data_IF_756705186799
#
_entry.id   IF_756705186799
#
_cell.length_a   1.000
_cell.length_b   1.000
_cell.length_c   1.000
_cell.angle_alpha   90.00
_cell.angle_beta   90.00
_cell.angle_gamma   90.00
#
_symmetry.space_group_name_H-M   'P 1'
#
loop_
_entity.id
_entity.type
_entity.pdbx_description
1 polymer ?
#
# COMPACT_ATOMS: atom_id res chain seq x y z
N UNK A 1 -33.35 23.71 -11.45
CA UNK A 1 -33.93 25.22 -11.75
C UNK A 1 -34.76 26.08 -11.05
N UNK A 2 -33.55 26.10 -9.99
CA UNK A 2 -33.68 27.30 -8.14
C UNK A 2 -32.67 27.56 -7.17
N UNK A 3 -31.59 27.25 -8.43
CA UNK A 3 -29.90 27.64 -7.58
C UNK A 3 -29.33 28.28 -8.37
N UNK A 4 -29.84 29.29 -9.54
CA UNK A 4 -28.94 29.93 -9.96
C UNK A 4 -28.55 31.29 -9.76
N UNK A 5 -30.45 31.73 -9.55
CA UNK A 5 -30.45 32.93 -9.53
C UNK A 5 -30.14 34.04 -8.43
N UNK A 6 -29.97 33.75 -7.49
CA UNK A 6 -29.21 34.39 -6.17
C UNK A 6 -27.98 34.62 -5.77
N UNK A 7 -27.27 34.23 -6.69
CA UNK A 7 -25.44 34.98 -7.02
C UNK A 7 -25.03 35.89 -8.13
N UNK A 8 -25.86 36.47 -8.84
CA UNK A 8 -26.32 37.53 -9.76
C UNK A 8 -26.57 38.93 -9.13
N UNK A 9 -27.04 38.85 -7.93
CA UNK A 9 -27.71 40.01 -7.53
C UNK A 9 -26.77 40.74 -6.61
N UNK A 10 -25.83 39.91 -6.02
CA UNK A 10 -24.77 40.57 -5.27
C UNK A 10 -23.50 41.47 -5.60
N UNK A 11 -23.37 41.01 -6.88
CA UNK A 11 -22.07 41.52 -7.74
C UNK A 11 -22.74 42.79 -8.37
N UNK A 12 -23.99 42.87 -9.08
CA UNK A 12 -24.34 44.31 -9.43
C UNK A 12 -24.35 45.54 -8.08
N UNK A 13 -24.55 44.77 -7.04
CA UNK A 13 -24.30 46.51 -6.54
C UNK A 13 -23.27 46.41 -5.77
N UNK A 14 -22.29 45.45 -6.08
CA UNK A 14 -20.29 45.94 -5.42
C UNK A 14 -19.82 47.06 -6.93
N UNK A 15 -20.22 46.63 -8.21
CA UNK A 15 -19.96 47.57 -9.21
C UNK A 15 -20.30 48.70 -9.14
N UNK A 16 -21.51 48.75 -8.56
CA UNK A 16 -22.41 50.54 -8.57
C UNK A 16 -21.81 51.67 -7.63
N UNK A 17 -21.43 50.96 -7.07
CA UNK A 17 -20.58 52.35 -5.89
C UNK A 17 -18.96 52.47 -5.79
N UNK A 18 -18.31 52.39 -6.92
CA UNK A 18 -17.14 52.49 -7.29
C UNK A 18 -17.22 54.44 -8.64
N UNK A 19 -18.14 54.21 -9.25
CA UNK A 19 -18.33 55.23 -9.71
C UNK A 19 -19.04 56.84 -8.98
N UNK A 20 -18.58 57.74 -8.34
CA UNK A 20 -18.55 58.67 -7.59
C UNK A 20 -17.05 59.18 -7.43
N UNK A 21 -16.49 60.49 -8.29
CA UNK A 21 -15.61 61.34 -7.91
C UNK A 21 -14.64 60.86 -8.44
N UNK A 22 -14.21 61.12 -9.75
CA UNK A 22 -13.41 61.39 -10.66
C UNK A 22 -13.65 62.50 -12.12
N UNK A 23 -12.84 63.41 -11.66
CA UNK A 23 -12.64 64.59 -12.75
C UNK A 23 -12.08 63.98 -14.09
N UNK A 24 -12.41 64.99 -15.22
CA UNK A 24 -11.94 64.54 -16.20
C UNK A 24 -10.67 65.17 -16.99
N UNK A 25 -9.74 64.67 -16.68
CA UNK A 25 -8.53 64.59 -17.71
C UNK A 25 -7.28 63.77 -16.75
N UNK A 26 -7.18 62.96 -18.01
CA UNK A 26 -5.84 61.46 -17.22
C UNK A 26 -6.07 60.48 -17.93
N UNK A 27 -5.92 60.27 -19.17
CA UNK A 27 -4.96 58.60 -19.72
C UNK A 27 -5.81 57.78 -19.50
N UNK A 28 -6.36 56.92 -20.42
CA UNK A 28 -6.97 55.44 -20.83
C UNK A 28 -6.06 54.56 -21.02
N UNK A 29 -5.23 54.70 -19.96
CA UNK A 29 -3.99 53.19 -20.29
C UNK A 29 -3.52 52.52 -19.18
N UNK A 30 -4.21 52.84 -17.76
CA UNK A 30 -3.91 51.84 -16.75
C UNK A 30 -5.00 50.71 -16.39
N UNK A 31 -5.85 50.99 -16.61
CA UNK A 31 -7.36 49.91 -16.14
C UNK A 31 -7.42 48.78 -16.73
N UNK A 32 -6.78 48.54 -18.01
CA UNK A 32 -7.52 47.54 -19.21
C UNK A 32 -5.90 46.39 -18.72
N UNK A 33 -4.63 47.16 -17.79
CA UNK A 33 -4.07 45.78 -17.34
C UNK A 33 -4.42 44.98 -16.09
N UNK A 34 -5.33 46.08 -15.47
CA UNK A 34 -5.75 44.90 -14.13
C UNK A 34 -6.99 44.27 -14.34
N UNK A 35 -7.59 44.30 -15.17
CA UNK A 35 -8.52 43.65 -15.82
C UNK A 35 -8.37 42.13 -16.70
N UNK A 36 -7.10 42.11 -16.98
CA UNK A 36 -6.50 40.88 -17.77
C UNK A 36 -5.35 40.13 -16.82
N UNK A 37 -4.92 40.65 -15.92
CA UNK A 37 -4.49 40.58 -14.42
C UNK A 37 -5.63 39.44 -13.69
N UNK A 38 -6.41 39.86 -13.34
CA UNK A 38 -7.18 39.20 -12.26
C UNK A 38 -8.49 37.93 -13.49
N UNK A 39 -7.70 38.06 -14.59
CA UNK A 39 -8.63 36.45 -15.12
C UNK A 39 -7.39 35.31 -15.25
N UNK A 40 -6.25 36.09 -14.83
CA UNK A 40 -5.26 34.92 -14.58
C UNK A 40 -4.67 34.34 -13.56
N UNK A 41 -5.78 34.94 -12.15
CA UNK A 41 -5.87 34.58 -11.01
C UNK A 41 -7.10 34.08 -10.50
N UNK A 42 -7.58 32.93 -11.63
CA UNK A 42 -8.36 32.02 -11.15
C UNK A 42 -7.44 30.93 -10.95
N UNK A 43 -7.39 30.98 -9.51
CA UNK A 43 -6.01 30.11 -8.60
C UNK A 43 -6.49 28.68 -9.39
N UNK A 44 -5.10 27.83 -10.13
CA UNK A 44 -5.25 27.06 -10.45
C UNK A 44 -5.71 25.77 -8.66
N UNK A 45 -6.11 25.85 -8.27
CA UNK A 45 -6.73 24.89 -7.45
C UNK A 45 -6.10 23.57 -8.41
N UNK A 46 -5.30 22.91 -7.42
CA UNK A 46 -5.28 21.70 -8.21
C UNK A 46 -6.22 20.88 -8.03
N UNK A 47 -6.57 20.75 -9.18
CA UNK A 47 -8.00 19.17 -9.41
C UNK A 47 -7.11 18.40 -9.24
N UNK A 48 -7.38 17.69 -8.06
CA UNK A 48 -7.03 16.61 -7.45
C UNK A 48 -7.85 15.88 -8.44
N UNK A 49 -6.38 14.87 -8.99
CA UNK A 49 -7.53 13.59 -9.93
C UNK A 49 -8.32 12.65 -9.07
N UNK A 50 -9.54 12.71 -9.27
CA UNK A 50 -10.86 11.55 -8.75
C UNK A 50 -10.36 10.45 -9.51
N UNK A 51 -9.42 9.63 -8.65
CA UNK A 51 -9.47 8.05 -8.75
C UNK A 51 -10.72 7.62 -8.54
N UNK A 52 -11.21 6.82 -9.31
CA UNK A 52 -12.11 6.04 -9.30
C UNK A 52 -11.92 3.84 -8.69
N UNK A 53 -12.05 3.62 -7.74
CA UNK A 53 -11.29 2.42 -7.13
C UNK A 53 -12.41 1.26 -8.20
N UNK A 54 -11.67 0.41 -8.23
CA UNK A 54 -12.65 -0.76 -9.14
C UNK A 54 -14.42 -0.85 -8.57
N UNK A 55 -14.50 -0.51 -7.44
CA UNK A 55 -15.72 -0.44 -6.64
C UNK A 55 -16.80 0.84 -7.55
N UNK A 56 -16.01 1.65 -7.63
CA UNK A 56 -16.75 2.68 -7.92
C UNK A 56 -17.12 2.57 -9.38
N UNK A 57 -15.93 1.79 -10.03
CA UNK A 57 -16.38 1.53 -11.65
C UNK A 57 -16.96 0.56 -12.24
N UNK A 58 -16.97 -0.72 -11.12
CA UNK A 58 -18.13 -1.79 -11.19
C UNK A 58 -19.32 -1.33 -11.18
N UNK A 59 -20.06 -0.23 -10.09
CA UNK A 59 -21.39 0.53 -9.62
C UNK A 59 -21.61 1.21 -10.83
N UNK A 60 -20.58 1.72 -11.67
CA UNK A 60 -20.97 2.82 -12.86
C UNK A 60 -21.52 1.90 -13.95
N UNK A 61 -21.02 0.54 -13.87
CA UNK A 61 -21.55 -0.67 -14.87
C UNK A 61 -22.68 -0.89 -14.31
N UNK A 62 -23.26 -0.97 -13.60
CA UNK A 62 -24.55 -1.77 -12.97
C UNK A 62 -24.23 -3.44 -12.31
N UNK A 63 -23.02 -3.19 -11.74
CA UNK A 63 -22.59 -4.46 -11.21
C UNK A 63 -22.89 -5.68 -12.29
N UNK A 64 -22.32 -5.72 -13.44
CA UNK A 64 -22.83 -6.49 -14.36
C UNK A 64 -22.19 -7.78 -14.21
N UNK A 65 -21.23 -7.68 -14.12
CA UNK A 65 -20.46 -9.35 -14.05
C UNK A 65 -21.15 -9.99 -13.02
N UNK A 66 -21.76 -9.31 -11.81
CA UNK A 66 -21.95 -10.47 -10.35
C UNK A 66 -23.78 -10.68 -10.98
N UNK A 67 -24.49 -9.88 -11.81
CA UNK A 67 -25.76 -9.90 -11.40
C UNK A 67 -26.13 -11.54 -11.52
N UNK A 68 -27.07 -12.06 -10.58
CA UNK A 68 -27.85 -13.38 -10.79
C UNK A 68 -26.56 -14.25 -10.19
N UNK A 69 -24.95 -14.18 -9.88
CA UNK A 69 -24.16 -14.67 -9.08
C UNK A 69 -24.70 -14.75 -7.61
N UNK A 70 -24.56 -15.82 -7.06
CA UNK A 70 -23.83 -16.25 -5.32
C UNK A 70 -22.37 -15.03 -5.37
N UNK A 71 -22.03 -14.06 -4.35
CA UNK A 71 -20.93 -13.60 -4.67
C UNK A 71 -20.46 -13.61 -3.43
N UNK A 72 -18.70 -14.07 -3.09
CA UNK A 72 -18.10 -14.10 -1.94
C UNK A 72 -17.05 -12.91 -2.07
N UNK A 73 -17.17 -12.30 -0.88
CA UNK A 73 -16.28 -10.98 -0.84
C UNK A 73 -14.71 -10.96 -0.02
N UNK A 74 -13.74 -11.13 -0.44
CA UNK A 74 -12.57 -10.86 0.19
C UNK A 74 -12.29 -10.01 0.27
N UNK A 75 -12.26 -9.32 1.58
CA UNK A 75 -11.83 -7.75 1.81
C UNK A 75 -11.63 -7.27 3.22
N UNK A 76 -11.22 -6.41 3.54
CA UNK A 76 -11.11 -5.66 5.12
C UNK A 76 -11.60 -4.19 4.98
N UNK A 77 -11.65 -3.36 6.42
CA UNK A 77 -11.86 -1.82 6.33
C UNK A 77 -11.52 -0.91 5.05
N UNK A 78 -10.35 -1.77 4.37
CA UNK A 78 -9.52 -0.92 3.64
C UNK A 78 -10.54 -0.71 2.17
N UNK A 79 -11.77 -1.74 1.63
CA UNK A 79 -12.25 -1.79 0.90
C UNK A 79 -13.84 -1.26 0.78
N UNK A 80 -13.24 0.28 0.40
CA UNK A 80 -14.33 1.19 0.23
C UNK A 80 -14.42 2.28 -1.36
N UNK A 81 -15.42 2.37 -1.40
CA UNK A 81 -15.74 3.76 -2.55
C UNK A 81 -15.27 4.71 -2.19
N UNK A 82 -14.72 5.88 -3.50
CA UNK A 82 -14.22 6.91 -3.32
C UNK A 82 -15.51 8.14 -2.76
N UNK A 83 -16.20 7.68 -2.13
CA UNK A 83 -17.32 7.97 -1.16
C UNK A 83 -16.80 7.98 0.45
N UNK A 84 -16.06 6.58 0.39
CA UNK A 84 -16.08 5.91 1.98
C UNK A 84 -17.37 4.84 2.42
N UNK A 85 -17.80 4.32 1.60
CA UNK A 85 -18.85 3.37 1.41
C UNK A 85 -18.21 2.38 2.06
N UNK A 86 -18.17 1.22 2.26
CA UNK A 86 -17.41 0.21 2.13
C UNK A 86 -18.17 -1.03 1.40
N UNK A 87 -17.38 -1.65 0.58
CA UNK A 87 -17.59 -2.93 -0.25
C UNK A 87 -18.78 -3.64 -0.35
N UNK A 88 -18.77 -3.68 0.93
CA UNK A 88 -19.48 -4.55 1.83
C UNK A 88 -21.10 -4.02 1.74
N UNK A 89 -21.46 -2.85 1.76
CA UNK A 89 -22.65 -2.55 2.13
C UNK A 89 -22.76 -2.11 0.35
N UNK A 90 -21.84 -1.51 -0.39
CA UNK A 90 -22.08 -1.54 -1.27
C UNK A 90 -22.36 -2.82 -2.42
N UNK A 91 -21.58 -3.78 -2.02
CA UNK A 91 -22.50 -5.46 -2.64
C UNK A 91 -23.68 -5.47 -2.04
N UNK A 92 -23.91 -5.63 -1.22
CA UNK A 92 -25.48 -5.98 0.26
C UNK A 92 -26.42 -5.07 -0.68
N UNK A 93 -26.39 -3.76 -0.67
CA UNK A 93 -27.56 -3.06 -1.72
C UNK A 93 -27.49 -3.49 -3.27
N UNK A 94 -26.74 -3.21 -3.75
CA UNK A 94 -26.02 -3.67 -5.16
C UNK A 94 -27.59 -4.79 -5.32
N UNK A 95 -28.52 -4.29 -6.61
CA UNK A 95 -29.55 -4.81 -7.41
C UNK A 95 -28.96 -6.04 -7.93
N UNK A 96 -29.37 -7.20 -7.96
CA UNK A 96 -29.00 -8.64 -9.00
C UNK A 96 -27.91 -8.65 -8.14
N UNK A 97 -27.26 -8.43 -7.46
CA UNK A 97 -25.72 -9.04 -6.84
C UNK A 97 -26.54 -9.85 -5.35
N UNK A 98 -26.04 -11.27 -5.45
CA UNK A 98 -26.26 -11.92 -4.03
C UNK A 98 -25.02 -12.19 -3.09
N UNK A 99 -24.73 -11.11 -1.63
CA UNK A 99 -23.99 -11.33 -1.26
C UNK A 99 -23.92 -12.23 -0.70
N UNK A 100 -23.26 -14.22 -0.13
CA UNK A 100 -22.98 -14.60 0.43
C UNK A 100 -22.30 -14.92 1.68
N UNK A 101 -21.13 -14.46 1.37
CA UNK A 101 -20.03 -14.56 2.42
C UNK A 101 -19.19 -13.29 2.38
N UNK A 102 -18.63 -13.54 3.54
CA UNK A 102 -16.99 -12.40 3.61
C UNK A 102 -15.95 -13.06 3.92
N UNK A 103 -14.48 -12.92 3.49
CA UNK A 103 -13.51 -13.41 4.12
C UNK A 103 -12.19 -12.68 4.22
N UNK A 104 -11.76 -12.76 5.27
CA UNK A 104 -10.74 -11.68 5.81
C UNK A 104 -9.66 -12.22 5.84
N UNK A 105 -8.58 -11.16 5.83
CA UNK A 105 -7.37 -11.67 5.55
C UNK A 105 -6.67 -11.01 6.87
N UNK A 106 -5.08 -11.08 6.96
CA UNK A 106 -4.36 -11.08 7.92
C UNK A 106 -5.07 -9.40 9.12
N UNK A 107 -5.36 -9.17 9.59
CA UNK A 107 -5.88 -8.12 10.66
C UNK A 107 -7.10 -8.45 10.91
N UNK A 108 -8.01 -9.65 10.37
CA UNK A 108 -9.71 -9.69 9.87
C UNK A 108 -10.40 -9.08 9.46
N UNK A 109 -11.50 -8.21 9.62
CA UNK A 109 -12.81 -8.24 8.66
C UNK A 109 -11.99 -5.98 8.75
N UNK A 110 -12.46 -6.13 10.20
CA UNK A 110 -12.05 -4.49 10.66
C UNK A 110 -10.56 -4.24 10.62
N UNK A 111 -9.70 -5.14 10.61
CA UNK A 111 -8.54 -4.31 10.96
C UNK A 111 -7.75 -3.99 11.86
N UNK A 112 -8.16 -4.08 12.42
CA UNK A 112 -7.77 -3.93 14.43
C UNK A 112 -6.36 -4.75 14.90
N UNK A 113 -6.95 -5.93 14.56
CA UNK A 113 -6.00 -6.94 15.24
C UNK A 113 -4.54 -7.55 14.77
N UNK A 114 -3.67 -7.20 15.80
CA UNK A 114 -2.18 -7.20 15.55
C UNK A 114 -2.09 -8.66 16.08
N UNK A 115 -3.05 -9.71 15.86
CA UNK A 115 -3.24 -10.91 16.51
C UNK A 115 -4.30 -11.94 15.28
N UNK A 116 -3.97 -13.54 15.30
CA UNK A 116 -4.87 -13.61 14.88
C UNK A 116 -6.03 -13.98 15.39
N UNK A 117 -7.32 -13.60 14.29
CA UNK A 117 -8.85 -13.56 14.03
C UNK A 117 -9.43 -14.88 13.68
N UNK A 118 -10.47 -15.40 14.36
CA UNK A 118 -10.72 -16.52 13.73
C UNK A 118 -12.31 -16.04 12.75
N UNK A 119 -13.22 -17.36 12.36
CA UNK A 119 -14.46 -16.60 11.52
C UNK A 119 -15.13 -16.19 12.47
N UNK A 120 -16.14 -15.67 12.10
CA UNK A 120 -17.63 -14.56 12.76
C UNK A 120 -18.49 -14.58 11.97
N UNK A 121 -19.63 -13.70 12.60
CA UNK A 121 -21.01 -12.88 11.75
C UNK A 121 -20.70 -11.71 11.61
N UNK A 122 -20.68 -11.10 10.63
CA UNK A 122 -20.93 -9.80 10.05
C UNK A 122 -22.49 -8.99 11.19
N UNK A 123 -21.91 -8.13 11.93
CA UNK A 123 -23.21 -7.52 12.34
C UNK A 123 -24.31 -6.72 11.76
N UNK A 124 -23.77 -6.50 10.72
CA UNK A 124 -24.81 -5.28 9.69
C UNK A 124 -25.21 -6.25 8.74
N UNK A 125 -24.57 -7.24 8.03
CA UNK A 125 -25.11 -8.07 6.94
C UNK A 125 -25.86 -8.90 7.29
N UNK A 126 -25.30 -9.89 8.64
CA UNK A 126 -25.81 -11.24 9.20
C UNK A 126 -24.76 -12.10 8.35
N UNK A 127 -23.77 -11.65 7.45
CA UNK A 127 -23.28 -12.85 6.75
C UNK A 127 -22.13 -13.45 7.61
N UNK A 128 -22.15 -14.81 7.08
CA UNK A 128 -20.83 -15.59 7.81
C UNK A 128 -19.37 -14.71 7.08
N UNK A 129 -18.42 -14.67 7.85
CA UNK A 129 -17.08 -14.23 7.72
C UNK A 129 -16.36 -15.28 7.69
N UNK A 130 -15.26 -15.45 6.84
CA UNK A 130 -13.87 -16.87 7.14
C UNK A 130 -13.20 -15.70 7.58
N UNK A 131 -12.07 -16.15 8.29
CA UNK A 131 -10.82 -15.83 8.43
C UNK A 131 -10.22 -16.71 7.49
N UNK A 132 -8.96 -15.73 7.00
CA UNK A 132 -7.87 -16.63 5.67
C UNK A 132 -6.16 -16.29 5.95
N UNK A 133 -6.51 -16.33 7.57
CA UNK A 133 -5.30 -15.93 8.54
C UNK A 133 -5.40 -16.85 9.75
N UNK A 134 -4.22 -17.31 10.20
CA UNK A 134 -4.20 -18.46 10.92
C UNK A 134 -4.02 -20.04 11.08
N UNK A 135 -5.21 -20.74 11.24
CA UNK A 135 -5.50 -22.10 10.71
C UNK A 135 -5.35 -22.33 9.11
N UNK A 136 -5.56 -21.42 8.44
CA UNK A 136 -4.88 -21.72 7.11
C UNK A 136 -5.32 -20.41 6.88
N UNK A 137 -4.71 -20.14 5.25
CA UNK A 137 -4.57 -18.64 4.45
C UNK A 137 -5.37 -18.75 3.00
N UNK A 138 -5.66 -19.39 2.59
CA UNK A 138 -6.75 -20.31 1.97
C UNK A 138 -8.20 -20.64 1.96
N UNK A 139 -8.91 -20.49 1.36
CA UNK A 139 -10.23 -20.49 1.13
C UNK A 139 -10.42 -22.02 1.19
N UNK A 140 -11.25 -22.63 1.66
CA UNK A 140 -11.12 -24.08 1.93
C UNK A 140 -12.44 -24.68 0.81
N UNK A 141 -12.84 -25.61 0.28
CA UNK A 141 -14.30 -26.42 -0.26
C UNK A 141 -15.35 -25.46 0.21
N UNK A 142 -15.35 -26.75 1.66
CA UNK A 142 -16.28 -25.83 2.38
C UNK A 142 -16.70 -24.39 2.32
N UNK A 143 -15.87 -23.19 2.57
CA UNK A 143 -15.92 -22.24 2.72
C UNK A 143 -16.76 -21.72 1.30
N UNK A 144 -16.14 -21.83 0.22
CA UNK A 144 -17.01 -21.73 -1.22
C UNK A 144 -18.17 -23.03 -2.02
N UNK A 145 -18.66 -23.43 -0.91
CA UNK A 145 -19.91 -24.13 -1.43
C UNK A 145 -21.13 -23.00 -1.27
N UNK A 146 -21.48 -23.10 -3.29
CA UNK A 146 -22.38 -22.40 -3.39
C UNK A 146 -22.02 -21.21 -3.51
N UNK A 147 -20.89 -20.79 -3.79
CA UNK A 147 -20.20 -19.34 -4.08
C UNK A 147 -20.26 -19.72 -5.80
N UNK A 148 -20.62 -18.82 -6.51
CA UNK A 148 -20.43 -18.53 -7.99
C UNK A 148 -18.87 -18.10 -8.55
N UNK A 149 -18.91 -17.13 -7.56
CA UNK A 149 -17.79 -15.77 -8.15
C UNK A 149 -17.08 -15.38 -6.63
N UNK A 150 -16.14 -15.25 -6.89
CA UNK A 150 -14.88 -14.57 -5.39
C UNK A 150 -15.17 -13.31 -5.90
N UNK A 151 -15.23 -11.88 -5.41
CA UNK A 151 -14.44 -10.59 -5.44
C UNK A 151 -13.25 -10.32 -4.50
N UNK A 152 -11.96 -9.47 -4.97
CA UNK A 152 -11.08 -9.57 -3.74
C UNK A 152 -11.06 -7.71 -3.81
N UNK A 153 -11.49 -7.38 -3.05
CA UNK A 153 -11.07 -5.92 -2.71
C UNK A 153 -10.16 -5.26 -1.62
N UNK A 154 -9.15 -4.98 -1.42
CA UNK A 154 -7.92 -4.69 0.03
C UNK A 154 -7.01 -3.50 -0.85
N UNK A 155 -6.66 -2.71 -0.30
CA UNK A 155 -5.75 -1.67 -0.45
C UNK A 155 -4.28 -2.78 0.26
N UNK A 156 -3.53 -2.66 -0.87
CA UNK A 156 -2.27 -2.92 -0.49
C UNK A 156 -1.05 -1.75 -0.10
N UNK A 157 -0.13 -2.39 -0.03
CA UNK A 157 0.70 -1.33 0.08
C UNK A 157 2.25 -0.86 -1.28
N UNK A 158 2.20 -2.03 -1.97
CA UNK A 158 2.87 -2.17 -3.07
C UNK A 158 4.56 -2.40 -2.46
N UNK A 159 4.80 -3.24 -1.41
CA UNK A 159 6.02 -4.26 -1.16
C UNK A 159 5.19 -5.78 -1.06
N UNK A 160 6.23 -7.11 -1.45
CA UNK A 160 6.24 -8.39 -1.46
C UNK A 160 6.08 -9.05 -0.19
N UNK A 161 6.50 -8.41 0.47
CA UNK A 161 6.47 -8.82 1.98
C UNK A 161 5.17 -8.56 2.68
N UNK A 162 4.49 -7.87 2.13
CA UNK A 162 2.95 -7.62 2.63
C UNK A 162 1.58 -8.33 2.27
N UNK A 163 1.31 -8.56 3.20
CA UNK A 163 0.76 -10.63 3.07
C UNK A 163 -0.67 -10.18 2.30
N UNK A 164 -1.03 -9.11 1.57
CA UNK A 164 -2.15 -9.32 1.05
C UNK A 164 -2.08 -9.73 -0.56
N UNK A 165 -1.42 -9.61 -0.64
CA UNK A 165 -1.07 -10.17 -2.42
C UNK A 165 -0.89 -11.93 -2.11
N UNK A 166 -0.62 -12.29 -0.75
CA UNK A 166 -0.16 -13.91 -0.50
C UNK A 166 -2.14 -14.53 -0.52
N UNK A 167 -2.62 -13.80 0.29
CA UNK A 167 -4.09 -14.16 0.12
C UNK A 167 -4.72 -14.00 -1.14
N UNK A 168 -4.25 -12.86 -2.12
CA UNK A 168 -4.70 -12.89 -3.21
C UNK A 168 -4.55 -13.99 -4.13
N UNK A 169 -3.10 -14.88 -4.41
CA UNK A 169 -3.15 -15.19 -5.07
C UNK A 169 -3.36 -16.78 -4.88
N UNK A 170 -3.62 -17.10 -2.83
CA UNK A 170 -4.25 -18.48 -2.65
C UNK A 170 -5.57 -18.16 -2.97
N UNK A 171 -6.49 -17.02 -3.02
CA UNK A 171 -7.37 -17.29 -3.37
C UNK A 171 -7.96 -17.48 -4.65
N UNK A 172 -6.97 -17.20 -5.30
CA UNK A 172 -6.96 -17.42 -6.90
C UNK A 172 -7.18 -19.02 -7.54
N UNK A 173 -5.86 -19.18 -6.54
CA UNK A 173 -5.92 -20.48 -6.72
C UNK A 173 -7.09 -21.68 -6.17
N UNK A 174 -7.95 -21.03 -5.11
CA UNK A 174 -8.72 -22.01 -4.60
C UNK A 174 -10.15 -21.48 -5.32
N UNK A 175 -9.97 -20.63 -6.24
CA UNK A 175 -11.47 -20.25 -6.68
C UNK A 175 -11.06 -21.34 -8.21
N UNK A 176 -9.54 -21.30 -8.77
CA UNK A 176 -9.60 -22.43 -10.10
C UNK A 176 -9.88 -23.63 -9.64
N UNK A 177 -9.17 -24.19 -8.28
CA UNK A 177 -9.84 -25.49 -7.50
C UNK A 177 -11.38 -25.59 -7.77
N UNK A 178 -12.06 -24.91 -7.10
CA UNK A 178 -13.24 -25.14 -7.26
C UNK A 178 -14.43 -24.35 -8.50
N UNK A 179 -13.47 -24.49 -9.57
CA UNK A 179 -14.54 -23.91 -10.89
C UNK A 179 -14.96 -22.50 -10.92
N UNK A 180 -14.89 -21.67 -9.65
CA UNK A 180 -15.68 -20.58 -9.89
C UNK A 180 -14.91 -18.99 -10.13
N UNK A 181 -15.53 -18.40 -10.54
CA UNK A 181 -14.91 -17.07 -11.50
C UNK A 181 -13.94 -16.20 -9.92
N UNK A 182 -13.45 -15.12 -10.69
CA UNK A 182 -12.64 -14.46 -9.65
C UNK A 182 -12.57 -13.26 -10.22
N UNK A 183 -12.75 -12.36 -8.85
CA UNK A 183 -12.79 -10.64 -9.72
C UNK A 183 -11.82 -9.95 -8.89
N UNK A 184 -11.19 -9.05 -9.35
CA UNK A 184 -10.60 -8.08 -8.52
C UNK A 184 -10.92 -6.81 -8.74
N UNK A 185 -11.34 -6.23 -7.97
CA UNK A 185 -11.57 -4.28 -7.89
C UNK A 185 -9.97 -3.84 -7.59
N UNK A 186 -9.53 -3.30 -8.75
CA UNK A 186 -8.09 -2.73 -8.67
C UNK A 186 -8.24 -1.47 -7.73
N UNK A 187 -7.08 -1.60 -7.10
CA UNK A 187 -6.65 -0.46 -6.75
C UNK A 187 -5.41 0.62 -6.26
N UNK A 188 -5.22 1.95 -6.34
CA UNK A 188 -3.81 2.59 -6.55
C UNK A 188 -3.01 1.45 -5.74
N UNK A 189 -1.62 1.40 -6.04
CA UNK A 189 -0.38 1.22 -5.46
C UNK A 189 -0.19 2.08 -4.66
N UNK A 190 0.29 2.51 -3.44
CA UNK A 190 0.18 3.76 -2.63
C UNK A 190 1.54 4.59 -3.25
N UNK A 191 2.68 3.44 -3.17
CA UNK A 191 4.30 4.55 -3.63
C UNK A 191 4.26 4.46 -4.80
N UNK A 192 3.35 4.36 -5.62
CA UNK A 192 3.55 4.32 -7.69
C UNK A 192 3.57 3.50 -8.31
N UNK A 193 3.83 3.42 -9.57
CA UNK A 193 3.38 2.23 -10.33
C UNK A 193 4.98 1.79 -11.30
N UNK A 194 5.63 3.50 -10.87
CA UNK A 194 6.84 3.31 -11.89
C UNK A 194 7.77 2.47 -11.50
N UNK A 195 8.17 2.83 -10.18
CA UNK A 195 9.70 2.57 -9.56
C UNK A 195 9.42 0.86 -9.38
N UNK A 196 10.54 0.35 -9.81
CA UNK A 196 10.81 -1.24 -9.27
C UNK A 196 12.06 -1.27 -8.12
N UNK A 197 12.66 -2.30 -7.57
CA UNK A 197 13.43 -2.10 -6.71
C UNK A 197 13.11 -3.63 -5.46
N UNK A 198 14.42 -4.08 -5.44
CA UNK A 198 14.76 -4.83 -4.41
C UNK A 198 15.03 -6.15 -5.02
N UNK A 199 15.35 -7.29 -4.27
CA UNK A 199 15.55 -8.75 -4.82
C UNK A 199 14.69 -9.34 -5.26
N UNK A 200 14.75 -10.59 -6.14
CA UNK A 200 13.55 -11.23 -6.89
C UNK A 200 14.28 -12.45 -6.70
N UNK A 201 13.04 -12.85 -5.41
CA UNK A 201 13.57 -14.25 -4.53
C UNK A 201 13.34 -15.44 -5.77
N UNK A 202 13.98 -16.46 -5.28
CA UNK A 202 14.30 -17.27 -5.81
C UNK A 202 12.67 -18.24 -5.61
N UNK A 203 12.10 -18.65 -6.45
CA UNK A 203 11.08 -19.29 -6.41
C UNK A 203 11.04 -20.83 -5.49
N UNK A 204 10.77 -20.56 -4.13
CA UNK A 204 10.52 -21.71 -3.45
C UNK A 204 9.58 -22.90 -3.87
N UNK A 205 9.92 -23.82 -4.15
CA UNK A 205 9.44 -24.85 -4.69
C UNK A 205 8.08 -25.57 -3.73
N UNK A 206 6.88 -25.19 -4.33
CA UNK A 206 5.50 -25.71 -3.33
C UNK A 206 4.76 -24.42 -3.03
N UNK A 207 5.71 -23.00 -3.03
CA UNK A 207 5.09 -22.03 -1.96
C UNK A 207 3.83 -21.95 -2.48
N UNK A 208 3.34 -22.18 -3.91
CA UNK A 208 1.94 -21.31 -4.45
C UNK A 208 0.45 -22.02 -4.16
N UNK A 209 0.51 -23.02 -3.31
CA UNK A 209 -0.63 -24.24 -3.34
C UNK A 209 -0.72 -24.38 -2.08
N UNK A 210 -0.48 -24.67 -0.92
CA UNK A 210 0.03 -25.38 0.05
C UNK A 210 -0.92 -24.28 1.50
N UNK A 211 -1.73 -25.15 1.89
CA UNK A 211 -2.38 -23.75 2.92
C UNK A 211 -1.38 -23.51 4.16
N UNK A 212 -0.22 -23.29 4.12
CA UNK A 212 1.06 -22.88 5.52
C UNK A 212 0.98 -21.37 4.92
N UNK A 213 0.97 -21.00 6.04
CA UNK A 213 0.76 -19.06 5.92
C UNK A 213 2.27 -18.75 5.84
N UNK A 214 2.82 -19.69 6.32
CA UNK A 214 4.68 -19.35 6.46
C UNK A 214 5.13 -18.72 5.19
N UNK A 215 4.79 -18.69 3.78
CA UNK A 215 4.79 -18.52 2.43
C UNK A 215 4.44 -17.32 1.83
N UNK A 216 3.34 -16.50 2.83
CA UNK A 216 2.83 -15.15 2.26
C UNK A 216 3.26 -14.10 1.87
N UNK A 217 4.77 -14.23 2.79
CA UNK A 217 5.87 -13.13 3.03
C UNK A 217 6.80 -12.87 1.35
N UNK A 218 6.38 -14.37 0.50
CA UNK A 218 7.66 -14.88 -0.20
C UNK A 218 6.74 -15.70 -1.45
N UNK A 219 5.67 -15.47 -1.73
CA UNK A 219 4.69 -16.78 -2.38
C UNK A 219 5.44 -16.62 -4.16
N UNK A 220 5.78 -15.48 -4.91
CA UNK A 220 6.26 -15.24 -5.84
C UNK A 220 7.51 -15.00 -5.55
N UNK A 221 8.18 -14.89 -7.47
CA UNK A 221 9.43 -14.56 -7.55
C UNK A 221 9.17 -12.82 -8.25
N UNK A 222 9.04 -11.68 -7.29
CA UNK A 222 8.97 -10.46 -7.76
C UNK A 222 9.53 -9.86 -6.73
N UNK A 223 10.17 -9.05 -7.51
CA UNK A 223 10.74 -7.28 -6.57
C UNK A 223 10.38 -6.98 -5.32
N UNK A 224 11.03 -6.44 -4.06
CA UNK A 224 10.70 -6.04 -2.86
C UNK A 224 9.66 -5.27 -3.06
N UNK A 225 10.09 -4.02 -3.97
CA UNK A 225 8.92 -3.36 -4.28
C UNK A 225 8.77 -3.13 -6.09
N UNK A 226 7.56 -4.16 -6.33
CA UNK A 226 7.08 -4.60 -7.37
C UNK A 226 6.61 -3.74 -8.82
N UNK A 227 6.08 -2.21 -7.91
CA UNK A 227 5.72 -1.27 -8.68
C UNK A 227 4.19 -1.51 -9.47
N UNK A 228 3.11 -2.59 -9.60
CA UNK A 228 2.25 -2.57 -9.77
C UNK A 228 1.08 -2.45 -8.78
N UNK A 229 -0.90 -2.62 -9.12
CA UNK A 229 -1.29 -2.76 -8.53
C UNK A 229 -2.17 -4.13 -8.46
N UNK A 230 -2.72 -3.97 -7.25
CA UNK A 230 -3.25 -5.75 -7.11
C UNK A 230 -4.02 -6.15 -8.31
N UNK A 231 -4.94 -5.18 -8.84
CA UNK A 231 -5.00 -6.43 -10.21
C UNK A 231 -3.90 -6.48 -11.21
N UNK A 232 -3.09 -5.74 -11.47
CA UNK A 232 -1.73 -6.28 -12.71
C UNK A 232 -1.39 -6.93 -11.58
N UNK A 233 -0.94 -7.23 -10.46
CA UNK A 233 -0.52 -8.72 -10.04
C UNK A 233 -1.46 -9.76 -10.27
N UNK A 234 -2.88 -9.81 -9.86
CA UNK A 234 -3.45 -10.65 -10.16
C UNK A 234 -3.52 -11.23 -11.23
N UNK A 235 -3.13 -10.80 -12.77
CA UNK A 235 -3.01 -10.62 -13.94
C UNK A 235 -1.61 -11.49 -14.21
N UNK A 236 -0.59 -10.83 -13.72
CA UNK A 236 0.87 -11.37 -13.68
C UNK A 236 0.69 -12.69 -13.22
N UNK A 237 0.33 -12.93 -12.19
CA UNK A 237 0.01 -14.49 -11.11
C UNK A 237 -0.87 -15.26 -11.60
N UNK A 238 -1.93 -14.85 -12.74
CA UNK A 238 -2.33 -15.96 -13.06
C UNK A 238 -2.16 -16.26 -14.24
N UNK A 239 -1.17 -15.94 -15.04
CA UNK A 239 -0.27 -16.50 -16.22
C UNK A 239 1.03 -16.83 -15.86
N UNK A 240 2.09 -15.72 -15.48
CA UNK A 240 3.31 -15.96 -15.30
C UNK A 240 3.31 -17.45 -14.26
N UNK A 241 2.56 -17.43 -13.37
CA UNK A 241 2.48 -18.66 -11.82
C UNK A 241 1.35 -19.33 -12.23
N UNK A 242 0.80 -19.58 -13.07
CA UNK A 242 0.29 -20.48 -13.81
C UNK A 242 -0.93 -21.17 -12.83
N UNK A 243 -1.50 -19.95 -11.97
CA UNK A 243 -2.56 -20.05 -11.50
C UNK A 243 -4.38 -20.69 -12.40
N UNK A 244 -4.00 -19.70 -13.55
CA UNK A 244 -5.37 -20.26 -14.59
C UNK A 244 -6.66 -20.50 -14.02
N UNK A 245 -7.22 -19.21 -13.39
CA UNK A 245 -8.35 -18.74 -12.74
C UNK A 245 -9.15 -18.23 -13.69
N UNK A 246 -9.97 -18.87 -13.72
CA UNK A 246 -10.89 -17.75 -14.01
C UNK A 246 -11.56 -15.74 -13.82
N UNK A 247 -10.41 -15.13 -14.38
CA UNK A 247 -9.97 -13.58 -13.92
C UNK A 247 -10.31 -12.42 -14.69
N UNK A 248 -11.30 -12.36 -13.88
CA UNK A 248 -11.91 -10.05 -14.46
C UNK A 248 -11.37 -9.60 -13.52
N UNK A 249 -10.38 -8.80 -14.37
CA UNK A 249 -9.69 -7.40 -13.09
C UNK A 249 -10.71 -6.33 -13.43
N UNK A 250 -11.44 -5.51 -12.74
CA UNK A 250 -11.86 -4.13 -13.04
C UNK A 250 -10.77 -3.15 -12.42
N UNK A 251 -10.34 -2.14 -13.80
CA UNK A 251 -9.49 -1.51 -13.55
C UNK A 251 -10.14 -0.07 -12.86
N UNK A 252 -9.33 0.66 -12.07
CA UNK A 252 -9.79 2.05 -12.06
C UNK A 252 -9.97 2.86 -12.89
N UNK A 253 -10.15 4.03 -12.78
CA UNK A 253 -10.39 5.40 -13.57
C UNK A 253 -9.57 6.02 -12.82
N UNK A 254 -8.64 7.37 -13.65
CA UNK A 254 -7.50 8.43 -13.25
C UNK A 254 -7.05 7.94 -13.10
N UNK A 255 -6.44 6.76 -12.66
CA UNK A 255 -5.06 6.67 -11.59
C UNK A 255 -4.11 6.28 -12.67
N UNK A 256 -2.74 6.73 -12.66
CA UNK A 256 -1.98 7.03 -13.46
C UNK A 256 -0.61 6.66 -12.54
N UNK A 257 0.26 5.90 -13.41
CA UNK A 257 1.76 5.14 -12.67
C UNK A 257 2.51 5.90 -11.60
N UNK A 258 2.40 7.39 -11.98
CA UNK A 258 3.39 7.93 -11.16
C UNK A 258 3.18 8.50 -10.05
N UNK A 259 1.28 8.38 -10.26
CA UNK A 259 0.63 9.04 -8.95
C UNK A 259 1.27 8.02 -7.47
N UNK A 260 1.20 8.59 -6.25
CA UNK A 260 1.69 8.51 -5.01
C UNK A 260 0.01 8.48 -4.53
N UNK A 261 -0.62 7.99 -3.60
CA UNK A 261 -1.61 7.63 -2.79
C UNK A 261 -2.41 9.19 -2.59
N UNK A 262 -1.85 10.01 -1.94
CA UNK A 262 -1.85 11.01 -1.66
C UNK A 262 -2.36 11.95 -2.74
N UNK A 263 -1.87 11.71 -4.07
CA UNK A 263 -2.27 12.05 -5.15
C UNK A 263 -3.66 11.50 -5.68
N UNK A 264 -4.29 10.86 -5.24
CA UNK A 264 -5.46 10.41 -5.76
C UNK A 264 -6.95 10.55 -5.31
N UNK A 265 -6.85 11.88 -4.50
CA UNK A 265 -7.99 12.12 -3.69
C UNK A 265 -8.68 11.13 -3.11
N UNK A 266 -8.38 9.98 -2.58
CA UNK A 266 -8.76 8.93 -1.90
C UNK A 266 -8.58 9.20 -0.83
N UNK A 267 -9.16 8.73 0.27
CA UNK A 267 -9.15 8.77 1.74
C UNK A 267 -8.19 6.99 2.04
N UNK A 268 -7.13 8.28 2.46
CA UNK A 268 -6.06 6.75 3.43
C UNK A 268 -7.22 6.06 4.66
N UNK A 269 -6.73 5.09 4.59
CA UNK A 269 -7.03 4.14 5.81
C UNK A 269 -6.13 3.24 5.79
N UNK A 270 -5.54 3.35 6.84
CA UNK A 270 -4.28 2.20 7.51
C UNK A 270 -4.43 1.12 7.41
N UNK A 271 -4.07 -0.03 6.17
CA UNK A 271 -4.29 -1.61 6.10
C UNK A 271 -4.14 -2.30 7.19
N UNK A 272 -3.42 -1.85 8.07
CA UNK A 272 -3.19 -2.60 9.15
C UNK A 272 -2.98 -1.84 10.52
N UNK A 273 -2.79 -2.00 11.47
CA UNK A 273 -2.86 -1.86 12.92
C UNK A 273 -1.38 -0.68 13.11
N UNK A 274 -0.37 -1.20 12.59
CA UNK A 274 1.06 -0.86 12.40
C UNK A 274 1.27 -0.30 10.85
N UNK A 275 0.45 -0.26 9.91
CA UNK A 275 0.68 0.58 8.54
C UNK A 275 0.02 2.32 8.82
N UNK A 276 0.46 2.55 9.79
CA UNK A 276 -0.26 4.35 10.09
C UNK A 276 -0.40 5.07 9.33
N UNK A 277 0.30 5.27 8.11
CA UNK A 277 0.83 6.27 7.43
C UNK A 277 1.24 6.18 5.99
N UNK A 278 1.44 7.06 4.88
CA UNK A 278 2.14 6.80 3.86
C UNK A 278 3.38 6.90 3.91
N UNK A 279 3.71 7.36 4.67
CA UNK A 279 5.18 7.69 5.30
C UNK A 279 5.29 6.23 5.39
N UNK A 280 5.23 5.44 5.88
CA UNK A 280 5.35 4.32 6.67
C UNK A 280 4.98 3.40 5.47
N UNK A 281 3.96 3.48 4.38
CA UNK A 281 4.25 2.35 3.27
C UNK A 281 5.61 2.73 2.29
N UNK A 282 5.62 4.01 2.18
CA UNK A 282 6.59 4.52 1.16
C UNK A 282 8.19 3.78 1.64
N UNK A 283 8.66 3.92 3.06
CA UNK A 283 9.16 3.30 3.56
C UNK A 283 9.94 1.54 3.90
N UNK A 284 8.80 1.32 3.97
CA UNK A 284 7.93 -0.37 4.29
C UNK A 284 9.26 -1.49 3.18
N UNK A 285 9.49 -0.75 2.10
CA UNK A 285 10.15 -2.11 1.20
C UNK A 285 11.32 -1.98 1.41
N UNK A 286 11.78 -1.14 2.02
CA UNK A 286 13.39 -1.89 2.90
C UNK A 286 13.25 -2.13 4.14
N UNK A 287 12.86 -0.91 5.19
CA UNK A 287 12.76 -0.68 6.54
C UNK A 287 12.18 -1.20 7.10
N UNK A 288 11.16 -1.89 6.48
CA UNK A 288 10.39 -3.66 7.13
C UNK A 288 11.54 -5.04 7.28
N UNK A 289 12.23 -4.82 6.69
CA UNK A 289 13.15 -5.67 6.70
C UNK A 289 13.99 -5.99 7.70
N UNK A 290 13.64 -4.70 8.92
CA UNK A 290 14.31 -5.04 10.36
C UNK A 290 13.17 -5.73 11.46
N UNK A 291 11.86 -5.94 10.97
CA UNK A 291 10.80 -6.44 11.44
C UNK A 291 11.32 -7.86 12.06
N UNK A 292 12.61 -8.88 11.36
CA UNK A 292 12.91 -9.76 11.64
C UNK A 292 14.21 -9.59 12.19
N UNK A 293 14.59 -8.54 12.77
CA UNK A 293 15.61 -8.24 13.55
C UNK A 293 15.50 -8.37 14.79
N UNK A 294 16.03 -8.17 16.14
CA UNK A 294 16.14 -8.28 17.48
C UNK A 294 15.99 -6.27 17.52
N UNK A 295 15.07 -5.55 17.02
CA UNK A 295 14.87 -4.17 16.88
C UNK A 295 13.82 -4.19 17.24
N UNK A 296 13.24 -2.98 17.83
CA UNK A 296 11.79 -2.64 18.16
C UNK A 296 11.79 -1.66 17.01
N UNK A 297 10.61 -2.17 15.90
CA UNK A 297 10.08 -1.10 14.62
C UNK A 297 9.27 -0.02 15.15
N UNK A 298 9.03 0.08 15.84
CA UNK A 298 7.94 1.27 16.63
C UNK A 298 6.56 0.32 16.87
N UNK A 299 6.29 -0.66 16.73
CA UNK A 299 4.87 -1.13 17.15
C UNK A 299 4.74 -0.76 18.30
N UNK A 300 3.32 -0.25 18.20
CA UNK A 300 2.38 -0.10 19.56
C UNK A 300 3.21 1.48 19.70
N UNK A 301 3.56 2.39 18.76
CA UNK A 301 3.84 3.81 19.03
C UNK A 301 2.93 4.77 17.91
N UNK A 302 3.00 5.49 17.97
CA UNK A 302 2.77 6.45 16.60
C UNK A 302 2.86 6.68 15.55
N UNK A 303 4.31 6.09 15.58
CA UNK A 303 5.11 6.02 14.39
C UNK A 303 5.89 4.42 13.83
N UNK A 304 4.96 3.65 13.48
CA UNK A 304 5.36 1.94 13.04
C UNK A 304 6.38 2.65 12.12
N UNK A 305 7.08 1.35 12.06
CA UNK A 305 8.26 1.67 10.52
C UNK A 305 8.80 2.94 10.06
N UNK A 306 8.75 3.71 11.26
CA UNK A 306 9.42 5.12 10.96
C UNK A 306 10.58 5.53 12.59
N UNK A 307 10.59 4.44 13.06
CA UNK A 307 11.21 4.12 14.34
C UNK A 307 12.25 3.30 14.38
N UNK A 308 12.83 2.77 14.60
CA UNK A 308 14.11 1.79 14.50
C UNK A 308 14.83 1.77 16.00
N UNK A 309 14.77 1.05 17.50
CA UNK A 309 16.00 0.70 18.11
C UNK A 309 15.28 -0.47 18.97
N UNK A 310 16.74 -0.41 20.13
CA UNK A 310 16.29 -1.33 21.76
C UNK A 310 17.03 -0.08 22.66
N UNK A 311 16.81 -0.65 23.78
CA UNK A 311 17.56 -0.39 24.65
C UNK A 311 18.49 -0.57 24.94
N UNK A 312 19.82 -1.32 23.89
CA UNK A 312 21.15 -1.32 24.41
C UNK A 312 21.59 -0.44 22.94
N UNK A 313 20.74 0.03 21.92
CA UNK A 313 21.25 0.53 21.09
C UNK A 313 21.87 2.03 21.24
N UNK A 314 23.25 2.16 20.81
CA UNK A 314 24.15 3.51 20.70
C UNK A 314 23.77 4.48 19.63
N UNK A 315 22.13 5.36 19.62
CA UNK A 315 21.59 5.88 18.75
C UNK A 315 22.63 6.62 17.62
N UNK A 316 23.63 7.78 18.95
CA UNK A 316 24.39 8.78 18.36
C UNK A 316 25.42 7.90 17.38
N UNK A 317 26.16 7.07 17.94
CA UNK A 317 26.85 6.05 16.58
C UNK A 317 26.12 5.94 15.64
N UNK A 318 24.84 5.03 15.50
CA UNK A 318 24.18 5.00 14.16
C UNK A 318 23.87 6.00 13.24
N UNK A 319 23.12 7.35 14.15
CA UNK A 319 22.98 8.51 13.52
C UNK A 319 24.51 9.15 12.78
N UNK A 320 25.61 8.94 13.62
CA UNK A 320 26.84 9.81 13.22
C UNK A 320 27.21 8.86 11.47
N UNK A 321 26.69 7.63 11.84
CA UNK A 321 27.59 6.44 10.83
C UNK A 321 26.50 7.06 9.53
N UNK A 322 24.99 7.10 9.50
CA UNK A 322 24.61 7.40 8.41
C UNK A 322 24.33 8.44 8.10
N UNK A 323 24.86 9.80 9.06
CA UNK A 323 24.68 10.92 8.30
C UNK A 323 26.49 11.31 7.29
N UNK A 324 27.51 10.17 7.42
CA UNK A 324 28.57 9.97 6.65
C UNK A 324 27.92 9.24 5.18
N UNK A 325 26.73 8.94 4.78
CA UNK A 325 26.40 8.02 3.52
C UNK A 325 25.78 8.78 2.75
N UNK A 326 25.52 9.99 2.69
CA UNK A 326 24.80 10.87 1.91
C UNK A 326 23.72 10.42 0.84
N UNK A 327 22.75 9.44 1.81
CA UNK A 327 21.21 9.20 1.14
C UNK A 327 20.64 9.69 0.76
N UNK A 328 19.86 9.87 -0.86
CA UNK A 328 19.03 10.28 -1.29
C UNK A 328 17.73 10.62 -0.53
N UNK A 329 17.34 11.40 0.00
CA UNK A 329 15.53 11.58 -0.45
C UNK A 329 15.33 11.27 1.37
N UNK A 330 15.92 11.07 2.07
CA UNK A 330 15.64 10.15 3.62
C UNK A 330 17.06 11.56 4.57
N UNK A 331 15.84 11.09 5.25
CA UNK A 331 16.55 12.14 6.52
C UNK A 331 16.60 11.04 8.33
N UNK A 332 17.89 10.51 8.71
CA UNK A 332 17.57 10.23 10.19
C UNK A 332 18.03 10.93 11.62
N UNK A 333 17.32 10.71 12.64
CA UNK A 333 17.76 11.80 13.80
C UNK A 333 17.60 10.56 14.64
N UNK A 334 18.50 10.79 15.92
CA UNK A 334 18.46 10.12 17.17
C UNK A 334 16.88 10.17 17.78
N UNK A 335 16.05 9.04 18.32
CA UNK A 335 14.96 9.45 19.14
C UNK A 335 14.97 8.17 20.21
N UNK A 336 14.05 8.70 20.95
CA UNK A 336 13.73 7.75 21.86
C UNK A 336 12.43 7.42 22.13
N UNK A 337 12.09 6.07 22.15
CA UNK A 337 10.41 5.53 22.09
C UNK A 337 10.16 4.33 23.25
N UNK A 338 9.10 4.32 23.22
CA UNK A 338 8.72 2.92 24.30
C UNK A 338 7.35 2.33 23.26
N UNK A 339 7.71 1.20 22.83
CA UNK A 339 7.12 0.51 22.18
C UNK A 339 5.67 -0.58 22.77
N UNK A 340 4.47 -0.27 22.88
CA UNK A 340 3.64 -1.16 23.40
C UNK A 340 3.24 -2.22 22.71
N UNK A 341 3.72 -2.73 21.94
CA UNK A 341 3.27 -4.33 21.07
C UNK A 341 2.93 -5.41 21.85
N UNK A 342 2.18 -5.52 22.25
CA UNK A 342 1.97 -7.21 22.73
C UNK A 342 3.00 -8.14 22.58
N UNK A 343 3.52 -9.17 23.26
CA UNK A 343 4.76 -10.17 23.01
C UNK A 343 5.77 -9.56 22.44
N UNK A 344 6.00 -8.31 22.39
CA UNK A 344 7.17 -8.01 21.87
C UNK A 344 8.80 -7.65 23.24
N UNK A 345 9.59 -8.00 23.00
CA UNK A 345 10.47 -8.35 24.16
C UNK A 345 11.19 -6.57 25.14
N UNK A 346 10.98 -5.70 24.30
CA UNK A 346 11.06 -4.13 24.64
C UNK A 346 9.79 -3.41 25.10
N UNK A 347 8.87 -4.42 24.83
CA UNK A 347 7.51 -3.72 25.65
C UNK A 347 7.17 -3.13 27.14
N UNK A 348 7.02 -1.52 27.11
CA UNK A 348 7.32 -0.85 28.43
C UNK A 348 8.86 -0.24 28.65
N UNK A 349 9.74 -0.85 27.91
CA UNK A 349 11.37 -0.60 27.99
C UNK A 349 11.25 0.92 26.96
N UNK A 350 12.12 1.78 27.25
CA UNK A 350 12.52 2.91 26.52
C UNK A 350 13.94 1.96 25.58
N UNK A 351 13.75 2.42 24.21
CA UNK A 351 14.19 1.85 23.25
C UNK A 351 14.61 3.17 22.50
N UNK A 352 16.10 3.29 22.78
CA UNK A 352 17.20 4.29 21.91
C UNK A 352 17.06 4.08 20.29
N UNK A 353 17.60 4.87 19.85
CA UNK A 353 16.82 4.68 18.08
C UNK A 353 16.98 5.90 17.22
N UNK A 354 16.77 5.30 16.35
CA UNK A 354 16.55 6.40 14.68
C UNK A 354 15.37 6.46 14.41
N UNK A 355 14.95 7.78 14.33
CA UNK A 355 13.88 8.22 13.75
C UNK A 355 14.06 8.65 12.24
N UNK A 356 13.32 8.29 11.72
CA UNK A 356 13.11 8.48 9.94
C UNK A 356 12.05 9.06 9.38
N UNK A 357 12.52 10.00 7.90
CA UNK A 357 11.79 10.53 7.27
C UNK A 357 12.17 10.68 6.26
N UNK A 358 11.26 10.22 5.33
CA UNK A 358 11.33 10.16 4.01
C UNK A 358 11.39 12.42 3.53
N UNK A 359 12.34 12.89 2.89
CA UNK A 359 12.30 14.30 2.46
C UNK A 359 11.85 14.48 1.23
N UNK A 360 12.40 13.61 0.32
CA UNK A 360 11.61 13.51 -1.18
C UNK A 360 11.53 12.24 -1.75
N UNK A 361 10.67 11.76 -1.45
CA UNK A 361 10.28 10.52 -2.65
C UNK A 361 10.08 10.55 -3.85
N UNK A 362 10.71 11.10 -4.42
CA UNK A 362 11.36 11.14 -6.14
C UNK A 362 13.18 10.72 -5.80
N UNK A 363 13.53 11.07 -4.86
CA UNK A 363 14.58 11.20 -4.76
C UNK A 363 14.96 9.59 -4.12
N UNK A 364 13.77 9.33 -3.30
CA UNK A 364 13.94 8.32 -1.99
C UNK A 364 14.27 6.76 -2.94
N UNK A 365 15.13 6.11 -2.52
CA UNK A 365 14.98 4.72 -3.26
C UNK A 365 14.86 3.94 -1.29
N UNK A 366 13.53 3.42 -0.94
CA UNK A 366 13.62 2.95 0.30
C UNK A 366 14.27 1.76 0.58
N UNK A 367 13.98 0.71 -0.75
CA UNK A 367 15.17 -0.34 -0.59
C UNK A 367 16.57 -0.24 -0.22
N UNK A 368 17.23 0.32 -0.85
CA UNK A 368 18.72 0.82 -0.77
C UNK A 368 19.06 1.38 0.69
N UNK A 369 17.66 2.76 1.16
CA UNK A 369 17.91 3.39 2.15
C UNK A 369 17.55 2.11 3.41
N UNK A 370 17.38 1.27 3.36
CA UNK A 370 16.64 0.23 4.58
C UNK A 370 18.22 -0.58 4.22
N UNK A 371 18.67 -0.79 3.56
CA UNK A 371 20.11 -1.68 3.24
C UNK A 371 21.16 -0.72 3.93
N UNK A 372 20.89 0.28 4.16
CA UNK A 372 21.90 1.32 5.05
C UNK A 372 21.65 1.47 6.21
N UNK A 373 20.31 2.00 7.14
CA UNK A 373 19.86 1.30 7.88
C UNK A 373 20.71 0.28 8.66
N UNK A 374 20.78 -0.99 7.98
CA UNK A 374 20.65 -2.63 8.57
C UNK A 374 22.15 -2.56 8.82
N UNK A 375 23.10 -2.06 7.83
CA UNK A 375 24.36 -2.57 8.32
C UNK A 375 24.99 -0.92 8.88
N UNK A 376 24.13 0.15 9.01
CA UNK A 376 24.84 1.07 9.89
C UNK A 376 24.32 0.69 11.90
N UNK A 377 22.95 0.03 12.40
CA UNK A 377 23.19 -0.63 13.11
C UNK A 377 23.83 -1.75 13.57
N UNK A 378 24.41 -2.43 12.45
CA UNK A 378 24.89 -3.84 12.62
C UNK A 378 26.65 -3.18 12.46
N UNK A 379 26.99 -1.48 12.64
CA UNK A 379 28.29 -1.43 12.40
C UNK A 379 28.60 -0.74 13.69
N UNK A 380 27.37 -0.02 14.29
CA UNK A 380 27.49 0.73 16.30
C UNK A 380 27.52 -0.37 16.76
N UNK A 381 27.05 -1.62 16.48
CA UNK A 381 26.51 -2.39 17.88
C UNK A 381 27.60 -3.66 17.16
N UNK A 382 28.51 -4.11 16.84
CA UNK A 382 29.02 -5.51 16.76
C UNK A 382 28.78 -6.42 17.88
N UNK A 383 27.88 -7.87 17.37
CA UNK A 383 27.85 -8.84 17.76
C UNK A 383 26.06 -8.61 18.40
N UNK A 384 25.55 -7.37 18.97
CA UNK A 384 24.67 -7.55 19.06
C UNK A 384 23.22 -7.43 18.49
N UNK A 385 23.19 -6.53 17.32
CA UNK A 385 22.48 -6.66 15.90
C UNK A 385 22.46 -8.23 15.67
N UNK A 386 21.10 -9.09 15.65
CA UNK A 386 20.52 -10.50 14.85
C UNK A 386 19.52 -10.19 14.04
N UNK A 387 19.79 -10.61 13.13
CA UNK A 387 18.39 -11.07 11.98
C UNK A 387 18.79 -12.20 12.25
N UNK A 388 17.32 -13.00 12.48
CA UNK A 388 16.77 -13.92 12.05
C UNK A 388 17.17 -14.73 10.48
N UNK A 389 16.79 -15.49 10.09
CA UNK A 389 16.40 -16.33 8.59
C UNK A 389 15.48 -15.08 7.83
N UNK A 390 14.46 -14.59 8.76
CA UNK A 390 13.70 -13.67 8.08
C UNK A 390 14.15 -12.46 7.09
N UNK A 391 15.43 -11.90 7.15
CA UNK A 391 15.72 -10.73 6.69
C UNK A 391 15.97 -11.44 5.30
N UNK A 392 16.58 -12.63 5.23
CA UNK A 392 17.15 -13.34 3.62
C UNK A 392 15.40 -13.08 2.74
N UNK A 393 14.67 -13.61 3.39
CA UNK A 393 13.24 -13.92 3.18
C UNK A 393 12.59 -12.37 2.74
N UNK A 394 12.86 -11.66 3.34
CA UNK A 394 11.89 -10.73 3.15
C UNK A 394 12.69 -9.57 2.35
N UNK A 395 14.02 -9.22 2.22
CA UNK A 395 14.68 -8.60 1.28
C UNK A 395 14.69 -10.19 0.27
N UNK A 396 14.92 -11.30 -0.18
CA UNK A 396 14.57 -12.11 -0.91
C UNK A 396 15.92 -12.12 -1.56
N UNK A 397 16.97 -12.15 -0.69
CA UNK A 397 18.32 -12.43 -1.16
C UNK A 397 19.28 -13.33 0.09
N UNK A 398 19.29 -14.33 0.19
CA UNK A 398 20.37 -15.37 1.02
C UNK A 398 21.44 -14.75 1.28
N UNK A 399 22.12 -13.86 0.58
CA UNK A 399 23.60 -13.22 0.61
C UNK A 399 23.44 -12.08 1.35
N UNK A 400 22.44 -11.39 0.47
CA UNK A 400 22.54 -10.14 1.17
C UNK A 400 22.62 -9.32 2.81
N UNK A 401 22.30 -10.23 4.11
CA UNK A 401 22.88 -10.09 5.22
C UNK A 401 24.42 -10.29 5.32
N UNK A 402 25.05 -11.56 5.10
CA UNK A 402 26.51 -11.71 4.97
C UNK A 402 26.98 -10.73 4.43
N UNK A 403 27.26 -9.83 3.26
CA UNK A 403 27.43 -9.25 2.64
C UNK A 403 27.08 -7.87 3.17
N UNK A 404 26.24 -7.18 3.51
CA UNK A 404 26.28 -5.96 4.48
C UNK A 404 26.87 -6.15 5.50
N UNK A 405 27.09 -7.33 6.44
CA UNK A 405 27.29 -6.92 7.85
C UNK A 405 28.92 -7.93 7.44
N UNK A 406 29.43 -9.02 6.83
CA UNK A 406 30.34 -9.50 7.36
C UNK A 406 31.61 -9.32 6.49
N UNK A 407 30.68 -9.47 5.43
CA UNK A 407 32.38 -8.61 3.87
C UNK A 407 32.39 -7.18 3.99
N UNK A 408 31.54 -6.63 4.45
CA UNK A 408 31.41 -5.07 4.54
C UNK A 408 31.04 -4.42 3.33
N UNK A 409 30.37 -4.65 2.20
CA UNK A 409 29.95 -4.79 0.92
C UNK A 409 28.90 -3.68 1.52
N UNK A 410 29.11 -2.73 0.69
CA UNK A 410 28.15 -1.71 0.62
C UNK A 410 26.91 -2.04 0.44
N UNK A 411 25.83 -1.41 0.76
CA UNK A 411 24.22 -1.18 0.05
C UNK A 411 24.23 -1.27 -1.53
N UNK A 412 24.78 -0.25 -1.93
CA UNK A 412 24.87 0.03 -3.49
C UNK A 412 25.36 -1.35 -4.09
N UNK A 413 26.67 -1.89 -3.68
CA UNK A 413 27.09 -3.32 -4.20
C UNK A 413 26.21 -4.32 -4.27
N UNK A 414 25.62 -4.84 -2.81
CA UNK A 414 24.33 -5.15 -2.75
C UNK A 414 23.51 -5.32 -4.17
N UNK A 415 22.79 -4.22 -3.83
CA UNK A 415 21.56 -4.09 -5.17
C UNK A 415 21.97 -4.15 -5.91
N UNK A 416 23.39 -3.60 -6.77
CA UNK A 416 24.12 -3.96 -8.00
C UNK A 416 23.54 -5.34 -8.85
N UNK A 417 23.49 -6.62 -7.28
CA UNK A 417 23.47 -8.06 -7.91
C UNK A 417 21.59 -8.20 -8.57
N UNK A 418 20.55 -7.40 -8.02
CA UNK A 418 19.38 -7.55 -8.34
C UNK A 418 19.03 -6.47 -9.81
N UNK A 419 19.58 -5.98 -10.35
CA UNK A 419 19.87 -5.56 -11.27
C UNK A 419 18.86 -6.01 -12.79
N UNK A 420 19.63 -7.40 -12.87
CA UNK A 420 19.43 -8.46 -13.83
C UNK A 420 17.84 -9.07 -13.48
N UNK A 421 18.08 -9.38 -12.36
CA UNK A 421 16.35 -9.68 -11.99
C UNK A 421 15.29 -8.97 -11.87
N UNK A 422 15.62 -7.65 -11.57
CA UNK A 422 15.01 -6.18 -11.64
C UNK A 422 14.10 -5.87 -13.32
N UNK A 423 15.34 -5.87 -14.10
CA UNK A 423 15.04 -6.00 -15.89
C UNK A 423 14.02 -7.09 -16.03
N UNK A 424 14.36 -8.18 -16.06
CA UNK A 424 13.82 -9.43 -16.12
C UNK A 424 12.61 -9.22 -16.02
N UNK A 425 12.07 -8.90 -14.70
CA UNK A 425 10.38 -8.48 -14.16
C UNK A 425 9.89 -7.10 -14.95
N UNK A 426 11.12 -5.97 -15.01
CA UNK A 426 10.69 -4.71 -15.74
C UNK A 426 10.08 -5.59 -17.07
N UNK A 427 10.46 -6.23 -17.77
CA UNK A 427 9.95 -6.75 -19.31
C UNK A 427 8.76 -7.63 -19.12
N UNK A 428 8.53 -8.59 -17.89
CA UNK A 428 8.07 -9.40 -17.76
C UNK A 428 6.21 -8.84 -17.62
N UNK A 429 6.25 -7.59 -17.11
CA UNK A 429 5.18 -6.72 -16.27
C UNK A 429 4.71 -6.36 -17.07
N UNK A 430 5.20 -5.87 -18.42
CA UNK A 430 4.91 -4.64 -19.37
C UNK A 430 3.44 -5.26 -20.07
N UNK A 431 3.45 -7.12 -20.14
CA UNK A 431 2.14 -7.91 -20.37
C UNK A 431 0.75 -7.52 -19.72
N UNK A 432 1.33 -7.01 -18.58
CA UNK A 432 -0.08 -6.80 -17.48
C UNK A 432 -0.56 -5.95 -16.76
N UNK A 433 0.62 -4.62 -17.39
CA UNK A 433 0.08 -3.31 -17.05
C UNK A 433 -1.21 -3.01 -17.62
N UNK A 434 -2.27 -2.41 -16.64
CA UNK A 434 -3.32 -1.58 -17.03
C UNK A 434 -3.18 -0.25 -17.09
N UNK A 435 -2.32 0.30 -16.75
CA UNK A 435 -2.29 2.29 -16.59
C UNK A 435 -0.40 2.32 -17.31
#
# INVERSE_FOLDING_TARGET
MAWFRGTMTTIRCIVRRVCVMVSPAASLKPVLVCVLGLLALLAVTPVFAAVLPGIDVLSAHDFDILKGRRVGLITNHTGRSASGTSTIDVLASAPGVRLVALFSPEHGIGGEFDQKVGSSVDRITGLPVYSLYGAGCRPTAAMLQGIDMLVFDIQDIGTRFYTYIGTLSLAMHAAREAGISFAVLDRPNPIGGVEVAGAVPVPVAGSGGQNDCSSLTSIHPIPTRHGMTIGELARLFNVEFGINCDLTVIPMQGWQRGMFYDETGLAWINPSPNMKSLDAALLYPGLGTLETANLSVGRGTARPFEVYGAPWVDAQAVARNLAARAIPGISFAVCDFVPTAVGHPYRGKTCHGIGITAIDRKLLDPVVAGLHLVQAFYQAQPGQLRSKEGFAIEVGDSEAWKMLTQEGKTPEEVAVRWREGIERFRKMRERYLLY
#
